data_IF_028874277402
#
_entry.id   IF_028874277402
#
_cell.length_a   1.000
_cell.length_b   1.000
_cell.length_c   1.000
_cell.angle_alpha   90.00
_cell.angle_beta   90.00
_cell.angle_gamma   90.00
#
_symmetry.space_group_name_H-M   'P 1'
#
loop_
_entity.id
_entity.type
_entity.pdbx_description
1 polymer ?
#
# COMPACT_ATOMS: atom_id res chain seq x y z
N UNK A 1 15.83 8.02 7.61
CA UNK A 1 15.48 8.54 7.01
C UNK A 1 15.99 8.47 5.61
N UNK A 2 17.06 8.05 5.37
CA UNK A 2 18.20 8.09 3.80
C UNK A 2 17.55 7.10 3.99
N UNK A 3 16.96 5.27 3.89
CA UNK A 3 16.42 4.37 4.04
C UNK A 3 15.40 4.16 3.11
N UNK A 4 14.23 5.00 4.07
CA UNK A 4 12.66 5.34 3.45
C UNK A 4 12.85 6.35 2.59
N UNK A 5 13.26 7.13 2.04
CA UNK A 5 13.59 7.73 0.92
C UNK A 5 14.36 7.18 -0.65
N UNK A 6 15.05 6.47 -0.36
CA UNK A 6 15.57 5.67 -1.03
C UNK A 6 14.47 4.48 -1.66
N UNK A 7 13.54 3.76 -0.87
CA UNK A 7 12.32 2.88 -1.36
C UNK A 7 11.64 3.96 -1.96
N UNK A 8 11.20 5.14 -1.88
CA UNK A 8 10.28 6.10 -2.28
C UNK A 8 10.78 6.52 -4.01
N UNK A 9 12.11 6.82 -4.22
CA UNK A 9 12.88 6.72 -5.24
C UNK A 9 12.72 5.70 -6.62
N UNK A 10 13.24 4.70 -5.54
CA UNK A 10 12.80 3.24 -6.84
C UNK A 10 11.47 3.20 -6.87
N UNK A 11 10.69 3.52 -5.88
CA UNK A 11 9.09 3.16 -6.33
C UNK A 11 8.93 4.72 -7.56
N UNK A 12 9.53 5.38 -7.23
CA UNK A 12 9.52 6.31 -8.46
C UNK A 12 9.62 6.12 -9.53
N UNK A 13 10.84 5.55 -9.80
CA UNK A 13 11.61 5.03 -11.27
C UNK A 13 10.76 4.05 -11.35
N UNK A 14 10.30 2.99 -10.93
CA UNK A 14 9.32 1.44 -11.15
C UNK A 14 8.58 1.95 -11.67
N UNK A 15 7.54 3.09 -11.31
CA UNK A 15 6.79 3.32 -11.73
C UNK A 15 6.32 4.46 -13.53
N UNK A 16 7.89 5.07 -12.57
CA UNK A 16 7.86 5.85 -14.66
C UNK A 16 8.26 4.78 -15.80
N UNK A 17 9.13 3.87 -15.42
CA UNK A 17 9.42 2.60 -16.45
C UNK A 17 8.34 1.80 -16.79
N UNK A 18 7.32 1.62 -16.01
CA UNK A 18 6.38 0.89 -15.58
C UNK A 18 5.56 1.31 -16.70
N UNK A 19 4.87 3.03 -16.44
CA UNK A 19 4.24 3.25 -17.30
C UNK A 19 4.66 3.50 -18.67
N UNK A 20 5.51 3.86 -19.15
CA UNK A 20 6.12 3.57 -20.46
C UNK A 20 6.06 2.60 -21.20
N UNK A 21 6.40 1.88 -20.46
CA UNK A 21 6.44 0.08 -21.40
C UNK A 21 4.76 -0.49 -21.02
N UNK A 22 4.26 0.11 -20.11
CA UNK A 22 2.71 -0.47 -20.33
C UNK A 22 1.58 0.47 -19.44
N UNK A 23 0.88 1.46 -20.15
CA UNK A 23 0.63 2.72 -20.04
C UNK A 23 -0.75 2.12 -18.91
N UNK A 24 -0.63 2.89 -17.85
CA UNK A 24 -1.16 2.73 -16.57
C UNK A 24 -2.75 3.48 -17.10
N UNK A 25 -4.17 3.13 -16.40
CA UNK A 25 -5.49 4.22 -16.64
C UNK A 25 -4.60 5.57 -15.39
N UNK A 26 -4.97 6.64 -15.86
CA UNK A 26 -4.87 7.70 -15.47
C UNK A 26 -5.08 7.91 -13.71
N UNK A 27 -6.20 7.13 -13.68
CA UNK A 27 -6.54 6.95 -11.75
C UNK A 27 -5.69 5.38 -11.30
N UNK A 28 -5.37 5.39 -11.66
CA UNK A 28 -4.31 4.17 -11.11
C UNK A 28 -3.27 4.79 -11.26
N UNK A 29 -2.65 5.48 -12.12
CA UNK A 29 -1.29 6.17 -11.66
C UNK A 29 -1.14 6.71 -10.82
N UNK A 30 -2.31 7.91 -10.53
CA UNK A 30 -2.70 8.71 -9.59
C UNK A 30 -2.72 8.40 -8.05
N UNK A 31 -3.03 6.91 -7.70
CA UNK A 31 -3.30 6.20 -6.58
C UNK A 31 -2.02 5.94 -6.02
N UNK A 32 -1.24 5.30 -6.91
CA UNK A 32 0.40 5.07 -6.93
C UNK A 32 1.03 6.48 -6.43
N UNK A 33 0.75 7.35 -6.86
CA UNK A 33 1.35 8.77 -6.88
C UNK A 33 1.13 9.25 -5.21
N UNK A 34 -0.41 9.08 -4.98
CA UNK A 34 -1.19 9.29 -3.28
C UNK A 34 -0.37 8.43 -2.70
N UNK A 35 -0.33 7.50 -2.79
CA UNK A 35 0.55 6.38 -1.44
C UNK A 35 1.98 7.27 -1.66
N UNK A 36 2.96 7.16 -2.55
CA UNK A 36 4.49 7.61 -2.54
C UNK A 36 4.37 9.04 -1.59
N UNK A 37 3.23 10.23 -2.06
CA UNK A 37 3.08 11.24 -1.60
C UNK A 37 2.74 10.84 0.22
N UNK A 38 2.40 10.23 0.42
CA UNK A 38 1.64 10.09 1.96
C UNK A 38 2.76 9.24 2.82
N UNK A 39 3.73 8.25 1.64
CA UNK A 39 4.31 7.45 2.61
C UNK A 39 5.30 8.61 2.82
N UNK A 40 6.41 9.30 2.00
CA UNK A 40 7.26 10.17 1.67
C UNK A 40 7.07 11.54 3.23
N UNK A 41 5.54 11.65 3.12
CA UNK A 41 5.41 12.30 4.81
C UNK A 41 5.38 11.68 5.96
N UNK A 42 4.60 10.60 5.37
CA UNK A 42 5.03 9.16 7.06
C UNK A 42 6.70 9.33 7.28
N UNK A 43 7.46 9.16 6.38
CA UNK A 43 8.93 9.04 6.25
C UNK A 43 9.83 10.11 6.66
N UNK A 44 9.07 11.54 6.64
CA UNK A 44 9.98 12.36 7.48
C UNK A 44 9.97 11.96 8.83
N UNK A 45 8.88 11.52 9.53
CA UNK A 45 9.11 11.32 11.16
C UNK A 45 9.17 9.99 11.14
N UNK A 46 9.70 9.13 10.48
CA UNK A 46 10.00 8.31 10.84
C UNK A 46 8.49 7.09 11.64
N UNK A 47 8.19 7.18 10.93
CA UNK A 47 6.45 6.82 10.93
C UNK A 47 6.29 7.06 12.36
N UNK A 48 6.88 6.31 13.26
CA UNK A 48 6.14 6.37 14.72
C UNK A 48 6.23 7.60 15.98
N UNK A 49 6.19 8.75 14.49
CA UNK A 49 6.86 10.35 15.36
C UNK A 49 5.75 11.10 14.50
N UNK A 50 5.07 10.52 13.68
CA UNK A 50 4.44 11.16 12.83
C UNK A 50 2.69 11.93 13.69
N UNK A 51 3.39 13.71 13.73
CA UNK A 51 2.12 14.40 14.45
C UNK A 51 0.87 14.31 14.39
N UNK A 52 0.29 13.29 13.39
CA UNK A 52 -1.33 13.32 13.27
C UNK A 52 -2.22 13.53 14.18
N UNK A 53 -2.06 12.95 15.80
CA UNK A 53 -2.88 13.43 16.53
C UNK A 53 -3.29 15.07 16.75
N UNK A 54 -1.78 15.36 16.67
CA UNK A 54 -1.85 17.26 17.53
C UNK A 54 -2.62 18.03 16.22
N UNK A 55 -1.89 17.55 14.48
CA UNK A 55 -2.77 18.22 13.89
C UNK A 55 -4.34 17.99 13.52
N UNK A 56 -4.57 16.89 13.56
CA UNK A 56 -6.03 16.55 13.97
C UNK A 56 -6.71 17.45 15.40
N UNK A 57 -5.75 17.40 16.64
CA UNK A 57 -6.48 18.10 17.61
C UNK A 57 -6.84 19.78 17.39
N UNK A 58 -5.86 20.33 16.67
CA UNK A 58 -5.76 21.71 16.59
C UNK A 58 -6.80 21.66 15.41
N UNK A 59 -7.66 20.89 14.06
CA UNK A 59 -8.45 21.47 13.39
C UNK A 59 -9.87 20.41 14.36
N UNK A 60 -9.96 19.57 15.08
CA UNK A 60 -11.48 19.59 15.59
C UNK A 60 -11.64 19.53 17.19
N UNK A 61 -10.15 20.04 17.29
CA UNK A 61 -10.37 20.13 19.03
C UNK A 61 -10.31 19.02 19.14
N UNK A 62 -10.57 17.76 19.08
CA UNK A 62 -10.29 16.23 19.30
C UNK A 62 -9.02 15.64 19.47
N UNK A 63 -8.35 15.03 20.39
CA UNK A 63 -7.35 14.08 19.90
C UNK A 63 -7.48 12.27 19.72
N UNK A 64 -7.55 11.87 18.85
CA UNK A 64 -7.77 10.58 18.31
C UNK A 64 -7.26 8.94 19.08
N UNK A 65 -5.79 9.75 19.82
CA UNK A 65 -5.21 8.53 20.33
C UNK A 65 -6.37 9.23 21.80
N UNK A 66 -6.40 10.18 22.49
CA UNK A 66 -7.26 9.81 23.66
C UNK A 66 -8.63 9.67 23.50
N UNK A 67 -8.97 9.83 22.53
CA UNK A 67 -10.69 9.05 22.20
C UNK A 67 -10.91 7.44 22.33
N UNK A 68 -9.55 6.91 21.62
CA UNK A 68 -9.87 5.54 21.76
C UNK A 68 -8.63 5.05 22.47
N UNK A 69 -7.90 5.87 23.41
CA UNK A 69 -6.96 4.83 24.36
C UNK A 69 -6.19 4.43 23.82
N UNK A 70 -5.42 4.99 22.76
CA UNK A 70 -4.32 4.78 21.60
C UNK A 70 -2.98 4.78 22.21
N UNK A 71 -2.20 3.73 22.67
CA UNK A 71 -0.53 3.85 23.65
C UNK A 71 0.17 4.18 22.63
N UNK A 72 0.11 3.71 21.12
CA UNK A 72 1.15 4.17 20.04
C UNK A 72 0.70 4.98 18.87
N UNK A 73 1.64 5.57 18.04
CA UNK A 73 1.12 5.94 16.80
C UNK A 73 0.96 4.73 15.78
N UNK A 74 -0.02 5.30 15.65
CA UNK A 74 -1.20 4.36 14.25
C UNK A 74 -0.14 4.46 12.82
N UNK A 75 0.67 5.66 12.53
CA UNK A 75 0.73 5.90 11.08
C UNK A 75 1.22 4.98 10.07
N UNK A 76 1.98 4.18 10.71
CA UNK A 76 2.63 2.73 10.00
C UNK A 76 1.71 1.98 9.35
N UNK A 77 0.75 1.57 10.29
CA UNK A 77 -0.92 0.82 9.89
C UNK A 77 -1.51 1.54 9.15
N UNK A 78 -1.61 2.45 8.65
CA UNK A 78 -2.34 3.39 8.36
C UNK A 78 -1.78 3.09 6.30
N UNK A 79 -0.17 3.12 6.92
CA UNK A 79 0.27 3.21 5.34
C UNK A 79 -0.18 1.76 5.10
N UNK A 80 0.11 0.53 5.71
CA UNK A 80 -0.25 -0.60 4.76
C UNK A 80 -1.38 -0.33 4.71
N UNK A 81 -2.89 -0.08 5.25
CA UNK A 81 -3.75 0.04 4.66
C UNK A 81 -3.65 0.56 3.44
N UNK A 82 -3.25 1.77 3.29
CA UNK A 82 -2.85 2.59 2.06
C UNK A 82 -2.50 1.97 0.75
N UNK A 83 -1.67 1.05 1.21
CA UNK A 83 -0.57 0.29 0.04
C UNK A 83 -1.76 -0.63 -0.60
N UNK A 84 -2.51 -1.49 0.51
CA UNK A 84 -3.54 -2.00 0.20
C UNK A 84 -4.64 -1.53 -0.98
N UNK A 85 -5.26 -0.69 -0.76
CA UNK A 85 -6.08 0.91 -0.96
C UNK A 85 -5.38 0.68 -2.21
N UNK A 86 -4.37 1.90 -2.68
CA UNK A 86 -3.81 2.45 -3.92
C UNK A 86 -3.21 1.21 -4.44
N UNK A 87 -2.89 0.43 -4.40
CA UNK A 87 -1.68 -0.76 -5.34
C UNK A 87 -3.04 -1.95 -5.84
N UNK A 88 -3.56 -2.30 -5.04
CA UNK A 88 -4.83 -3.48 -5.19
C UNK A 88 -5.44 -3.37 -6.46
N UNK A 89 -6.45 -1.92 -6.87
CA UNK A 89 -6.80 -1.74 -8.27
C UNK A 89 -5.89 -1.81 -9.37
N UNK A 90 -5.08 -1.23 -9.84
CA UNK A 90 -3.58 -1.61 -10.69
C UNK A 90 -3.07 -2.67 -10.81
N UNK A 91 -3.31 -3.38 -9.96
CA UNK A 91 -2.25 -4.78 -9.90
C UNK A 91 -4.07 -5.75 -10.81
N UNK A 92 -5.21 -5.40 -10.00
CA UNK A 92 -6.02 -6.18 -9.84
C UNK A 92 -6.58 -5.88 -12.21
N UNK A 93 -6.06 -4.74 -12.28
CA UNK A 93 -6.57 -4.35 -13.98
C UNK A 93 -5.50 -5.09 -14.88
N UNK A 94 -3.98 -4.99 -14.35
CA UNK A 94 -2.99 -5.33 -15.09
C UNK A 94 -2.96 -6.71 -15.26
N UNK A 95 -3.44 -7.75 -14.22
CA UNK A 95 -3.43 -9.32 -14.32
C UNK A 95 -4.32 -9.56 -15.16
N UNK A 96 -6.02 -8.62 -15.08
CA UNK A 96 -7.18 -9.10 -16.08
C UNK A 96 -6.48 -8.76 -17.18
N UNK A 97 -5.83 -7.38 -17.94
CA UNK A 97 -5.31 -7.27 -19.04
C UNK A 97 -4.25 -8.43 -19.71
N UNK A 98 -3.23 -9.35 -19.21
CA UNK A 98 -2.44 -9.61 -19.23
C UNK A 98 -2.92 -11.27 -19.57
N UNK A 99 -3.58 -11.60 -18.51
CA UNK A 99 -4.05 -13.57 -18.50
C UNK A 99 -6.15 -13.26 -19.03
N UNK A 100 -6.53 -14.42 -19.02
CA UNK A 100 -8.16 -14.11 -19.48
C UNK A 100 -8.45 -14.58 -18.11
N UNK A 101 -8.32 -13.98 -16.97
CA UNK A 101 -8.83 -13.99 -15.60
C UNK A 101 -10.58 -13.11 -15.91
N UNK A 102 -11.13 -14.39 -15.18
CA UNK A 102 -12.79 -13.15 -15.09
C UNK A 102 -12.37 -12.89 -13.70
N UNK A 103 -13.55 -12.12 -13.27
CA UNK A 103 -13.20 -10.76 -12.42
C UNK A 103 -13.43 -11.38 -10.77
N UNK A 104 -13.89 -12.43 -10.38
CA UNK A 104 -13.47 -13.08 -9.29
C UNK A 104 -12.05 -13.60 -9.00
N UNK A 105 -11.30 -14.33 -10.31
CA UNK A 105 -10.12 -14.55 -10.40
C UNK A 105 -8.89 -13.43 -9.67
N UNK A 106 -9.43 -12.43 -10.83
CA UNK A 106 -8.30 -11.13 -11.04
C UNK A 106 -8.58 -10.33 -9.27
N UNK A 107 -9.77 -10.24 -8.65
CA UNK A 107 -9.32 -9.79 -7.90
C UNK A 107 -8.93 -10.40 -6.55
N UNK A 108 -9.22 -11.96 -6.63
CA UNK A 108 -8.05 -12.89 -5.63
C UNK A 108 -6.91 -12.67 -5.76
N UNK A 109 -6.42 -12.82 -6.97
CA UNK A 109 -4.71 -12.62 -7.34
C UNK A 109 -4.38 -11.84 -7.04
N UNK A 110 -4.93 -10.61 -7.05
CA UNK A 110 -4.60 -9.12 -6.78
C UNK A 110 -3.93 -8.53 -5.54
N UNK A 111 -5.50 -9.24 -4.39
CA UNK A 111 -5.27 -9.74 -3.15
C UNK A 111 -3.88 -10.23 -2.72
N UNK A 112 -3.53 -11.55 -3.07
CA UNK A 112 -2.75 -12.61 -2.93
C UNK A 112 -1.56 -11.87 -3.43
N UNK A 113 -1.41 -10.81 -4.46
CA UNK A 113 -0.09 -10.02 -4.85
C UNK A 113 0.23 -9.20 -3.30
N UNK A 114 -0.70 -8.14 -3.20
CA UNK A 114 -0.43 -7.63 -2.25
C UNK A 114 -0.20 -8.02 -0.86
N UNK A 115 -0.98 -9.53 -0.61
CA UNK A 115 -0.30 -10.25 0.73
C UNK A 115 0.91 -10.69 0.45
N UNK A 116 0.98 -11.32 -0.28
CA UNK A 116 2.84 -11.46 -0.73
C UNK A 116 3.66 -10.09 -0.67
N UNK A 117 3.21 -9.48 -1.25
CA UNK A 117 4.36 -8.72 -1.04
C UNK A 117 4.25 -7.48 -0.11
N UNK A 118 3.40 -7.43 1.13
CA UNK A 118 3.17 -7.40 2.03
C UNK A 118 4.26 -8.43 3.18
N UNK A 119 4.14 -9.43 3.07
CA UNK A 119 4.57 -10.39 3.68
C UNK A 119 6.52 -10.31 3.34
N UNK A 120 6.75 -9.70 2.26
CA UNK A 120 7.91 -9.98 1.92
C UNK A 120 8.38 -8.48 2.45
N UNK A 121 7.94 -7.62 2.56
CA UNK A 121 8.10 -6.26 3.06
C UNK A 121 8.45 -6.42 4.45
N UNK A 122 7.38 -7.19 5.62
CA UNK A 122 8.02 -7.64 7.01
C UNK A 122 9.24 -8.77 6.86
N UNK A 123 10.02 -9.03 5.79
CA UNK A 123 10.69 -10.15 6.20
C UNK A 123 11.93 -9.10 5.59
N UNK A 124 12.08 -8.37 4.74
CA UNK A 124 12.24 -7.23 4.92
C UNK A 124 13.05 -5.95 5.90
N UNK A 125 12.11 -6.07 6.83
CA UNK A 125 12.12 -5.46 7.83
C UNK A 125 13.10 -5.95 8.80
N UNK A 126 12.78 -7.29 9.21
CA UNK A 126 12.91 -8.59 10.49
C UNK A 126 14.84 -8.56 9.65
N UNK A 127 14.82 -8.58 8.40
CA UNK A 127 16.68 -8.71 8.23
C UNK A 127 17.19 -7.17 8.43
N UNK A 128 16.28 -6.15 8.27
CA UNK A 128 16.91 -5.28 8.63
C UNK A 128 17.20 -5.10 10.19
N UNK A 129 16.09 -5.36 10.89
CA UNK A 129 16.46 -5.44 12.19
C UNK A 129 17.14 -6.68 12.80
N UNK A 130 17.97 -7.41 11.97
CA UNK A 130 19.07 -8.51 12.45
C UNK A 130 20.54 -7.64 12.19
N UNK A 131 20.67 -6.97 11.25
CA UNK A 131 21.33 -6.12 11.04
C UNK A 131 22.20 -4.71 11.69
N UNK A 132 21.31 -4.00 12.41
CA UNK A 132 21.14 -3.10 12.75
C UNK A 132 21.52 -3.35 14.17
N UNK A 133 21.61 -2.30 14.73
CA UNK A 133 21.85 -2.14 16.79
C UNK A 133 20.31 -1.94 17.12
N UNK A 134 19.46 -2.49 18.26
CA UNK A 134 18.26 -2.93 18.21
C UNK A 134 17.47 -1.21 17.98
N UNK A 135 18.49 0.14 18.31
CA UNK A 135 17.61 1.30 18.44
C UNK A 135 17.59 1.95 16.76
N UNK A 136 18.44 1.56 16.14
CA UNK A 136 18.13 1.98 14.64
C UNK A 136 16.90 0.90 13.95
N UNK A 137 17.30 -0.90 14.55
CA UNK A 137 16.33 -1.03 14.49
C UNK A 137 14.81 -0.32 14.38
N UNK A 138 14.33 -0.25 15.97
CA UNK A 138 13.32 0.36 16.25
C UNK A 138 12.61 1.51 15.35
N UNK A 139 13.93 2.39 15.44
CA UNK A 139 13.94 3.54 14.36
C UNK A 139 13.38 3.12 13.04
N UNK A 140 13.45 2.06 12.27
CA UNK A 140 12.78 2.21 10.76
C UNK A 140 11.69 1.13 11.38
N UNK A 141 11.46 -0.08 11.71
CA UNK A 141 10.52 -0.80 11.99
C UNK A 141 9.00 0.25 12.45
N UNK A 142 9.64 0.98 13.55
CA UNK A 142 8.92 1.46 14.14
C UNK A 142 7.29 1.00 14.79
N UNK A 143 8.28 -0.66 15.33
CA UNK A 143 7.06 -1.65 16.00
C UNK A 143 6.82 -1.11 17.34
N UNK A 144 7.11 0.06 17.97
CA UNK A 144 6.77 0.71 19.31
C UNK A 144 6.32 -0.35 20.56
N UNK A 145 7.16 -1.33 20.47
CA UNK A 145 7.06 -2.63 21.46
C UNK A 145 5.82 -3.43 21.01
N UNK A 146 5.23 -3.57 20.10
CA UNK A 146 4.18 -4.52 19.20
C UNK A 146 4.72 -5.73 19.01
N UNK A 147 4.44 -6.56 19.82
CA UNK A 147 5.16 -7.98 18.77
C UNK A 147 4.46 -8.44 17.89
N UNK A 148 3.11 -7.73 17.81
CA UNK A 148 2.11 -8.66 16.99
C UNK A 148 2.13 -7.71 15.38
N UNK A 149 3.18 -6.54 15.38
CA UNK A 149 2.89 -4.92 14.70
C UNK A 149 3.13 -5.92 13.01
N UNK A 150 4.19 -6.56 12.37
CA UNK A 150 3.99 -7.31 10.94
C UNK A 150 2.74 -7.59 10.75
N UNK A 151 1.87 -9.22 12.09
CA UNK A 151 0.63 -9.71 11.58
C UNK A 151 -0.27 -7.84 11.30
N UNK A 152 -0.41 -7.08 12.21
CA UNK A 152 -1.46 -6.20 11.84
C UNK A 152 -1.42 -5.22 10.39
N UNK A 153 0.18 -5.22 10.53
CA UNK A 153 0.10 -4.48 9.06
C UNK A 153 -0.10 -5.33 7.87
N UNK A 154 0.33 -6.60 7.55
CA UNK A 154 -0.04 -7.42 6.48
C UNK A 154 -1.59 -7.42 6.66
N UNK A 155 -2.57 -7.69 7.79
CA UNK A 155 -4.00 -7.63 7.69
C UNK A 155 -3.68 -6.71 7.18
N UNK A 156 -3.87 -5.53 7.53
CA UNK A 156 -4.39 -4.03 7.09
C UNK A 156 -4.14 -4.06 5.75
N UNK A 157 -2.99 -4.17 5.11
CA UNK A 157 -2.58 -4.10 3.58
C UNK A 157 -3.54 -5.29 2.55
N UNK A 158 -3.55 -6.43 3.49
CA UNK A 158 -4.53 -7.16 2.79
C UNK A 158 -6.26 -6.90 2.98
N UNK A 159 -6.61 -6.41 4.23
CA UNK A 159 -7.71 -5.66 4.01
C UNK A 159 -8.23 -4.46 3.26
N UNK A 160 -6.96 -3.39 2.93
CA UNK A 160 -7.29 -2.44 2.06
C UNK A 160 -7.44 -3.16 0.35
N UNK A 161 -6.75 -3.95 0.18
CA UNK A 161 -6.95 -4.86 -1.24
C UNK A 161 -8.24 -5.57 -1.01
N UNK A 162 -8.40 -5.64 -0.56
CA UNK A 162 -9.92 -6.77 -0.71
C UNK A 162 -10.83 -6.01 -0.34
N UNK A 163 -11.15 -4.26 0.25
CA UNK A 163 -11.90 -3.25 -0.47
C UNK A 163 -11.96 -2.49 -1.67
N UNK A 164 -10.67 -2.59 -2.14
CA UNK A 164 -10.23 -1.64 -3.05
C UNK A 164 -10.25 -2.61 -4.17
N UNK A 165 -10.07 -3.45 -4.46
CA UNK A 165 -10.23 -4.56 -5.61
C UNK A 165 -11.09 -5.14 -5.88
N UNK A 166 -12.43 -4.84 -4.89
CA UNK A 166 -13.82 -5.89 -5.29
C UNK A 166 -14.15 -5.53 -6.35
N UNK A 167 -15.05 -6.26 -7.35
CA UNK A 167 -15.55 -6.62 -8.73
C UNK A 167 -16.55 -5.59 -8.24
N UNK A 168 -16.30 -4.16 -8.86
CA UNK A 168 -17.89 -3.68 -9.40
C UNK A 168 -18.75 -4.63 -9.91
N UNK A 169 -19.92 -4.58 -10.04
CA UNK A 169 -21.05 -5.62 -10.70
C UNK A 169 -21.10 -5.20 -12.40
N UNK A 170 -20.82 -3.92 -12.90
CA UNK A 170 -21.24 -3.34 -13.64
C UNK A 170 -20.32 -3.41 -14.68
N UNK A 171 -18.59 -3.64 -14.74
CA UNK A 171 -17.59 -3.58 -15.62
C UNK A 171 -17.93 -4.39 -16.72
N UNK A 172 -17.64 -3.75 -17.84
CA UNK A 172 -18.01 -4.37 -18.98
C UNK A 172 -16.60 -5.35 -18.82
N UNK A 173 -16.61 -6.59 -19.38
CA UNK A 173 -15.86 -7.77 -19.72
C UNK A 173 -14.57 -7.61 -20.43
N UNK A 174 -13.24 -6.84 -20.29
CA UNK A 174 -12.41 -6.28 -21.25
C UNK A 174 -12.36 -7.58 -22.79
N UNK A 175 -12.33 -8.62 -22.55
CA UNK A 175 -12.43 -9.86 -23.32
C UNK A 175 -13.50 -9.63 -24.69
N UNK A 176 -14.70 -9.02 -24.80
CA UNK A 176 -15.54 -8.44 -25.62
C UNK A 176 -15.50 -7.00 -26.21
N UNK A 177 -14.38 -7.02 -26.14
CA UNK A 177 -13.71 -5.67 -26.72
C UNK A 177 -12.99 -6.32 -27.96
N UNK A 178 -11.96 -7.49 -28.16
CA UNK A 178 -11.18 -7.67 -28.72
C UNK A 178 -12.06 -8.77 -29.87
N UNK A 179 -12.61 -9.35 -29.37
CA UNK A 179 -13.91 -10.79 -29.96
C UNK A 179 -14.43 -9.56 -31.28
N UNK A 180 -14.98 -8.41 -30.98
CA UNK A 180 -15.40 -7.20 -32.11
C UNK A 180 -14.42 -6.92 -33.01
N UNK A 181 -12.91 -7.18 -32.73
CA UNK A 181 -11.72 -6.25 -33.99
C UNK A 181 -11.95 -7.39 -34.72
N UNK A 182 -11.90 -8.85 -34.87
CA UNK A 182 -11.82 -9.98 -35.67
C UNK A 182 -12.43 -10.20 -36.57
N UNK A 183 -13.95 -9.77 -37.07
CA UNK A 183 -15.14 -9.53 -37.68
C UNK A 183 -15.13 -8.66 -38.47
N UNK A 184 -14.28 -7.80 -39.15
CA UNK A 184 -14.67 -6.92 -39.78
C UNK A 184 -13.26 -7.11 -40.56
#
# INVERSE_FOLDING_TARGET
QAMHGSLAVIGLIALWWHDRRWPMLPSHFILICLFIAVHCVAARWLYSNMPYDAWIQALTGCSPQQAFGWQRNHTDRFIHLLYGLCFAPPVRHYLCQRWPLNPRQGYVLAVMVIMCSSLLYEWLEWAIALLLSPEAAESYNGQQGDMWDAHADMLLATLGAMVAAWPRTNAPHPGHALARRTTT
#
